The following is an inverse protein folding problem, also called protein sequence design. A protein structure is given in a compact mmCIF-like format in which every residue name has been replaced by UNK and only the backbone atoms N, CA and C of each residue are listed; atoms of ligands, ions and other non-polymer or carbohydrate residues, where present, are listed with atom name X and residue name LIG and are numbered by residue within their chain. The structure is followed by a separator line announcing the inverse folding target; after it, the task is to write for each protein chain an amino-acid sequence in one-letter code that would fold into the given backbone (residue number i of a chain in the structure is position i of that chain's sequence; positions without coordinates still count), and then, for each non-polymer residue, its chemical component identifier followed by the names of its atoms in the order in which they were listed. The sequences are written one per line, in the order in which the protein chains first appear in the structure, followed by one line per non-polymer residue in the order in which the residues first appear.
data_IF_344348070281
#
_entry.id   IF_344348070281
#
_cell.length_a   1.000
_cell.length_b   1.000
_cell.length_c   1.000
_cell.angle_alpha   90.00
_cell.angle_beta   90.00
_cell.angle_gamma   90.00
#
_symmetry.space_group_name_H-M   'P 1'
#
loop_
_entity.id
_entity.type
_entity.pdbx_description
1 polymer ?
#
# COMPACT_ATOMS: atom_id res chain seq x y z
N UNK A 1 13.37 -25.32 6.82
CA UNK A 1 12.91 -24.31 8.21
C UNK A 1 13.93 -23.19 7.69
N UNK A 2 14.56 -22.73 6.44
CA UNK A 2 14.87 -21.29 6.09
C UNK A 2 13.94 -20.44 5.54
N UNK A 3 13.49 -20.97 5.06
CA UNK A 3 12.41 -20.02 4.32
C UNK A 3 11.73 -19.13 5.07
N UNK A 4 10.92 -19.03 5.98
CA UNK A 4 9.98 -18.71 7.08
C UNK A 4 10.87 -17.14 7.52
N UNK A 5 12.41 -17.66 7.63
CA UNK A 5 13.67 -16.32 8.44
C UNK A 5 13.85 -15.10 7.02
N UNK A 6 13.90 -15.71 5.63
CA UNK A 6 13.75 -15.02 4.93
C UNK A 6 12.59 -13.97 4.63
N UNK A 7 11.24 -14.44 4.80
CA UNK A 7 10.12 -13.94 4.62
C UNK A 7 10.18 -12.47 5.77
N UNK A 8 10.49 -12.90 6.88
CA UNK A 8 9.98 -12.08 8.23
C UNK A 8 11.36 -11.08 8.09
N UNK A 9 12.63 -11.45 7.36
CA UNK A 9 13.76 -10.62 7.35
C UNK A 9 13.31 -9.39 6.11
N UNK A 10 12.87 -10.28 5.27
CA UNK A 10 12.31 -9.38 3.96
C UNK A 10 11.12 -7.96 4.63
N UNK A 11 10.13 -8.50 5.06
CA UNK A 11 9.10 -7.86 5.80
C UNK A 11 9.94 -6.58 7.20
N UNK A 12 10.97 -7.39 7.47
CA UNK A 12 11.37 -6.72 8.64
C UNK A 12 12.26 -5.49 7.81
N UNK A 13 12.73 -5.41 6.71
CA UNK A 13 13.40 -3.79 5.54
C UNK A 13 12.28 -3.56 5.27
N UNK A 14 11.12 -3.80 4.57
CA UNK A 14 10.50 -3.45 4.25
C UNK A 14 9.55 -2.12 5.55
N UNK A 15 9.65 -2.31 6.89
CA UNK A 15 9.32 -1.74 7.86
C UNK A 15 10.12 -1.01 8.56
N UNK A 16 11.46 -1.43 8.58
CA UNK A 16 12.69 -0.12 8.37
C UNK A 16 12.80 0.53 7.21
N UNK A 17 12.86 0.48 6.39
CA UNK A 17 13.03 1.40 5.15
C UNK A 17 11.29 2.38 5.44
N UNK A 18 10.50 1.93 5.41
CA UNK A 18 9.33 2.92 5.66
C UNK A 18 9.08 3.59 7.10
N UNK A 19 9.53 3.30 7.98
CA UNK A 19 10.16 3.77 9.29
C UNK A 19 11.11 4.89 8.85
N UNK A 20 12.02 5.24 8.41
CA UNK A 20 13.45 5.62 8.08
C UNK A 20 12.51 6.54 7.36
N UNK A 21 11.89 6.14 6.27
CA UNK A 21 11.37 7.37 5.07
C UNK A 21 10.44 8.13 5.65
N UNK A 22 9.84 7.80 6.80
CA UNK A 22 8.79 8.66 7.50
C UNK A 22 9.31 9.84 8.36
N UNK A 23 10.41 9.07 8.87
CA UNK A 23 11.14 10.05 9.95
C UNK A 23 11.95 11.10 9.61
N UNK A 24 12.38 10.27 8.01
CA UNK A 24 13.23 11.43 7.62
C UNK A 24 11.85 12.79 6.92
N UNK A 25 11.21 12.54 6.39
CA UNK A 25 9.90 12.92 5.68
C UNK A 25 9.87 13.80 6.73
N UNK A 26 9.60 13.51 7.90
CA UNK A 26 8.70 14.78 9.47
C UNK A 26 9.76 15.35 9.57
N UNK A 27 10.94 14.74 10.03
CA UNK A 27 12.70 15.63 10.50
C UNK A 27 12.17 16.42 9.19
N UNK A 28 12.83 16.24 8.29
CA UNK A 28 12.72 17.66 6.97
C UNK A 28 11.73 18.99 6.98
N UNK A 29 10.33 18.18 6.84
CA UNK A 29 8.90 18.53 7.86
C UNK A 29 9.59 19.95 8.28
N UNK A 30 9.44 19.53 10.09
CA UNK A 30 9.78 20.25 10.84
C UNK A 30 11.58 21.06 10.74
N UNK A 31 12.44 20.92 10.27
CA UNK A 31 13.69 21.43 9.83
C UNK A 31 12.89 22.62 8.91
N UNK A 32 12.18 22.70 8.01
CA UNK A 32 11.32 23.78 6.78
C UNK A 32 10.79 24.73 8.13
N UNK A 33 9.90 23.72 8.67
CA UNK A 33 8.85 24.88 9.90
C UNK A 33 9.36 25.72 11.05
N UNK A 34 11.14 25.10 11.55
CA UNK A 34 11.88 26.15 11.90
C UNK A 34 12.21 26.99 11.47
N UNK A 35 13.04 26.86 9.83
CA UNK A 35 13.42 27.91 9.26
C UNK A 35 12.68 28.68 8.63
N UNK A 36 11.01 29.00 8.46
CA UNK A 36 10.11 29.71 8.08
C UNK A 36 10.20 30.33 9.31
N UNK A 37 9.50 29.81 10.64
CA UNK A 37 9.75 30.67 12.25
C UNK A 37 10.65 31.27 12.03
N UNK A 38 11.73 31.24 12.29
CA UNK A 38 13.25 32.15 12.48
C UNK A 38 13.18 33.15 11.22
N UNK A 39 12.28 33.04 9.96
CA UNK A 39 11.55 34.33 9.13
C UNK A 39 11.16 34.73 9.27
N UNK A 40 9.86 34.68 10.10
CA UNK A 40 8.80 35.34 10.33
C UNK A 40 7.51 35.16 9.86
N UNK A 41 8.11 33.90 8.95
CA UNK A 41 7.33 33.76 7.75
C UNK A 41 5.73 32.64 8.40
N UNK A 42 5.52 32.74 9.50
CA UNK A 42 4.62 31.88 9.97
C UNK A 42 3.41 31.65 9.97
N UNK A 43 3.07 33.25 9.61
CA UNK A 43 1.27 33.28 9.03
C UNK A 43 1.45 33.16 7.61
N UNK A 44 1.99 32.78 6.86
CA UNK A 44 1.45 32.12 5.27
C UNK A 44 1.64 30.73 5.80
N UNK A 45 0.54 30.05 5.48
CA UNK A 45 -0.02 28.93 5.57
C UNK A 45 0.48 28.02 3.81
N UNK A 46 0.83 28.98 2.95
CA UNK A 46 1.13 28.14 1.82
C UNK A 46 2.04 27.46 1.44
N UNK A 47 3.60 28.11 1.73
CA UNK A 47 4.52 27.50 1.82
C UNK A 47 4.95 26.28 2.70
N UNK A 48 3.86 26.34 3.85
CA UNK A 48 3.98 24.94 4.85
C UNK A 48 3.28 23.88 3.73
N UNK A 49 2.37 24.18 3.36
CA UNK A 49 1.40 23.40 2.51
C UNK A 49 1.94 22.70 1.04
N UNK A 50 2.69 23.68 0.20
CA UNK A 50 3.50 23.10 -0.68
C UNK A 50 4.33 22.30 -0.31
N UNK A 51 5.63 22.79 0.80
CA UNK A 51 6.62 21.90 1.38
C UNK A 51 5.97 20.40 1.87
N UNK A 52 4.90 20.64 2.59
CA UNK A 52 4.52 19.59 3.03
C UNK A 52 3.68 18.79 2.02
N UNK A 53 3.10 18.90 0.88
CA UNK A 53 2.99 18.10 -0.49
C UNK A 53 3.83 17.43 -0.61
N UNK A 54 4.89 17.79 -1.46
CA UNK A 54 6.17 17.78 -1.30
C UNK A 54 6.89 16.76 -0.84
N UNK A 55 6.89 16.66 0.42
CA UNK A 55 7.92 15.74 1.38
C UNK A 55 6.49 14.36 1.57
N UNK A 56 5.57 14.56 1.23
CA UNK A 56 4.60 13.52 1.33
C UNK A 56 4.44 12.85 -0.18
N UNK A 57 4.98 13.42 -1.13
CA UNK A 57 5.06 13.06 -2.54
C UNK A 57 6.04 12.32 -2.56
N UNK A 58 7.20 12.34 -2.12
CA UNK A 58 8.49 11.69 -1.89
C UNK A 58 8.31 10.61 -0.99
N UNK A 59 7.71 10.70 0.14
CA UNK A 59 6.94 9.67 0.91
C UNK A 59 6.23 8.63 0.55
N UNK A 60 5.20 8.49 -0.64
CA UNK A 60 4.47 8.06 -1.08
C UNK A 60 5.56 7.20 -2.38
N UNK A 61 6.25 8.11 -2.92
CA UNK A 61 6.87 7.56 -3.63
C UNK A 61 8.29 6.09 -3.49
N UNK A 62 8.74 6.88 -1.97
CA UNK A 62 9.21 5.84 -1.83
C UNK A 62 9.21 4.18 -1.34
N UNK A 63 7.66 4.73 -0.60
CA UNK A 63 6.78 3.42 -0.11
C UNK A 63 6.45 2.57 -0.92
N UNK A 64 6.19 3.12 -2.22
CA UNK A 64 5.71 2.53 -3.52
C UNK A 64 7.00 1.16 -3.87
N UNK A 65 8.32 2.28 -4.12
CA UNK A 65 8.99 1.70 -4.45
C UNK A 65 9.79 0.46 -3.05
N UNK A 66 9.81 0.58 -1.74
CA UNK A 66 10.01 -0.50 -1.45
C UNK A 66 8.73 -1.40 -1.06
N UNK A 67 7.16 -1.26 -1.27
CA UNK A 67 6.16 -2.10 -1.31
C UNK A 67 6.57 -2.99 -2.38
N UNK A 68 6.84 -2.90 -3.93
CA UNK A 68 7.35 -3.28 -5.16
C UNK A 68 8.70 -4.21 -4.98
N UNK A 69 9.78 -3.65 -4.06
CA UNK A 69 10.86 -4.62 -3.22
C UNK A 69 11.04 -5.63 -2.33
N UNK A 70 9.63 -5.61 -1.97
CA UNK A 70 9.13 -6.43 -0.73
C UNK A 70 8.56 -7.28 -1.50
N UNK A 71 7.49 -7.43 -2.60
CA UNK A 71 6.83 -8.25 -3.56
C UNK A 71 8.80 -9.17 -3.92
N UNK A 72 9.44 -8.64 -4.58
CA UNK A 72 10.45 -9.47 -4.85
C UNK A 72 10.72 -10.25 -4.18
N UNK A 73 11.42 -9.82 -3.15
CA UNK A 73 11.93 -10.50 -2.14
C UNK A 73 11.36 -11.52 -1.32
N UNK A 74 9.83 -11.32 -1.51
CA UNK A 74 9.00 -12.90 -1.04
C UNK A 74 9.18 -13.73 -2.33
N UNK A 75 9.29 -13.12 -3.50
CA UNK A 75 9.77 -13.99 -4.47
C UNK A 75 10.73 -14.77 -4.79
N UNK A 76 11.90 -14.11 -3.59
CA UNK A 76 13.32 -14.82 -3.75
C UNK A 76 13.13 -15.78 -2.52
N UNK A 77 12.49 -15.72 -1.81
CA UNK A 77 12.65 -15.89 -0.28
C UNK A 77 11.70 -17.73 -0.95
N UNK A 78 10.65 -17.20 -1.53
CA UNK A 78 9.65 -18.38 -2.11
C UNK A 78 10.82 -19.32 -2.65
N UNK A 79 11.53 -18.91 -3.33
CA UNK A 79 12.55 -19.88 -4.26
C UNK A 79 14.14 -20.28 -3.57
N UNK A 80 13.73 -20.26 -2.15
CA UNK A 80 15.21 -20.76 -1.24
C UNK A 80 16.40 -19.35 -1.27
N UNK A 81 15.84 -17.87 -1.84
CA UNK A 81 17.13 -17.30 -1.95
C UNK A 81 17.05 -15.93 -0.85
N UNK A 82 17.78 -15.37 -0.70
CA UNK A 82 18.24 -14.28 0.70
C UNK A 82 18.08 -13.20 -0.52
N UNK A 83 17.71 -12.25 0.10
CA UNK A 83 17.85 -10.69 -0.63
C UNK A 83 18.55 -9.91 0.27
N UNK A 84 19.26 -9.18 -0.11
CA UNK A 84 20.69 -7.82 0.98
C UNK A 84 19.60 -7.02 1.26
N UNK A 85 20.24 -6.07 1.91
CA UNK A 85 20.00 -5.24 2.38
C UNK A 85 20.11 -3.95 1.35
N UNK A 86 21.62 -4.02 0.46
CA UNK A 86 21.66 -3.16 -0.50
C UNK A 86 20.81 -3.61 -2.05
N UNK A 87 20.51 -5.06 -1.97
CA UNK A 87 19.84 -5.32 -3.56
C UNK A 87 18.83 -4.81 -3.35
N UNK A 88 17.66 -5.03 -1.81
CA UNK A 88 16.93 -4.45 -1.72
C UNK A 88 16.33 -3.03 -1.95
N UNK A 89 17.07 -2.13 -1.33
CA UNK A 89 17.53 -0.88 -1.80
C UNK A 89 17.81 -0.25 -3.58
N UNK A 90 18.15 -1.05 -4.19
CA UNK A 90 19.05 -0.90 -5.10
C UNK A 90 17.97 -1.13 -6.21
N UNK A 91 17.41 -2.62 -6.27
CA UNK A 91 15.72 -2.74 -6.62
C UNK A 91 14.67 -2.24 -6.50
N UNK A 92 14.50 -1.63 -5.57
CA UNK A 92 13.47 -0.42 -4.83
C UNK A 92 13.69 0.95 -5.84
N UNK A 93 14.93 1.70 -5.55
CA UNK A 93 15.37 2.62 -6.16
C UNK A 93 15.40 3.11 -7.57
N UNK A 94 15.57 1.11 -8.06
CA UNK A 94 15.85 1.23 -9.81
C UNK A 94 14.14 0.97 -10.50
N UNK A 95 13.57 0.62 -9.45
CA UNK A 95 12.25 0.77 -10.13
C UNK A 95 10.88 0.77 -9.81
N UNK A 96 11.37 2.16 -8.74
CA UNK A 96 10.63 3.01 -8.44
C UNK A 96 9.35 4.19 -9.02
N UNK A 97 9.82 3.98 -10.03
CA UNK A 97 8.82 4.57 -11.09
C UNK A 97 7.57 4.05 -11.51
N UNK A 98 7.71 3.08 -11.89
CA UNK A 98 7.61 1.94 -11.77
C UNK A 98 6.29 1.35 -11.06
N UNK A 99 6.85 1.06 -9.98
CA UNK A 99 5.53 0.82 -8.84
C UNK A 99 5.25 2.20 -8.31
N UNK A 100 5.52 3.25 -8.28
CA UNK A 100 4.64 4.70 -7.78
C UNK A 100 3.48 4.92 -9.08
N UNK A 101 3.81 4.71 -10.56
CA UNK A 101 3.26 4.69 -11.59
C UNK A 101 1.88 3.90 -11.52
N UNK A 102 2.16 2.14 -11.18
CA UNK A 102 1.22 1.32 -10.30
C UNK A 102 -0.43 2.06 -9.24
N UNK A 103 0.65 2.51 -8.68
CA UNK A 103 0.35 3.19 -7.23
C UNK A 103 -0.54 4.40 -7.17
N UNK A 104 -0.21 5.35 -8.61
CA UNK A 104 -0.99 6.42 -8.81
C UNK A 104 -2.17 6.03 -9.79
N UNK A 105 -1.91 4.65 -10.48
CA UNK A 105 -3.26 4.34 -11.22
C UNK A 105 -4.26 3.73 -10.74
N UNK A 106 -3.92 3.21 -9.28
CA UNK A 106 -4.76 2.55 -8.22
C UNK A 106 -5.05 3.59 -7.52
N UNK A 107 -4.37 4.55 -7.04
CA UNK A 107 -5.26 6.07 -6.18
C UNK A 107 -6.48 6.80 -7.55
N UNK A 108 -5.86 6.41 -8.77
CA UNK A 108 -7.11 7.31 -9.36
C UNK A 108 -8.27 6.69 -9.71
N UNK A 109 -8.25 4.74 -9.75
CA UNK A 109 -9.37 4.47 -9.75
C UNK A 109 -9.75 4.11 -8.47
N UNK A 110 -9.33 4.66 -7.46
CA UNK A 110 -10.25 4.80 -5.65
C UNK A 110 -10.69 6.22 -6.15
N UNK A 111 -10.39 7.14 -6.49
CA UNK A 111 -10.45 8.25 -7.01
C UNK A 111 -12.15 8.52 -7.63
N UNK A 112 -11.94 7.72 -8.86
CA UNK A 112 -12.84 7.46 -10.36
C UNK A 112 -14.06 6.80 -9.37
N UNK A 113 -13.46 5.40 -8.84
CA UNK A 113 -14.88 4.78 -7.88
C UNK A 113 -15.48 5.33 -6.73
N UNK A 114 -14.99 6.37 -6.41
CA UNK A 114 -15.13 7.38 -5.16
C UNK A 114 -16.14 8.38 -5.04
N UNK A 115 -15.35 9.22 -6.28
CA UNK A 115 -16.03 10.50 -6.66
C UNK A 115 -17.44 11.06 -6.64
N UNK A 116 -18.65 9.62 -7.15
CA UNK A 116 -20.11 9.72 -7.10
C UNK A 116 -20.14 9.85 -5.81
N UNK A 117 -19.61 8.52 -5.01
CA UNK A 117 -20.31 8.50 -3.59
C UNK A 117 -19.68 9.46 -2.86
N UNK A 118 -18.90 10.34 -2.83
CA UNK A 118 -18.59 11.93 -2.55
C UNK A 118 -19.48 12.35 -2.65
N UNK A 119 -19.37 12.77 -4.24
CA UNK A 119 -20.87 13.84 -4.53
C UNK A 119 -22.23 13.26 -3.80
N UNK A 120 -22.49 12.50 -3.55
CA UNK A 120 -24.15 12.49 -3.53
C UNK A 120 -23.73 12.49 -1.65
N UNK A 121 -22.62 12.23 -0.92
CA UNK A 121 -22.27 12.65 0.34
C UNK A 121 -22.62 14.24 0.03
N UNK A 122 -21.66 14.93 -0.07
CA UNK A 122 -21.88 16.61 -0.07
C UNK A 122 -22.85 17.32 -0.69
N UNK A 123 -23.30 16.84 -1.42
CA UNK A 123 -24.93 17.54 -2.23
C UNK A 123 -26.11 17.31 -1.54
N UNK A 124 -26.30 15.39 -1.07
CA UNK A 124 -27.37 15.13 -0.32
C UNK A 124 -27.51 14.52 0.70
N UNK A 125 -26.35 14.30 1.19
CA UNK A 125 -26.55 13.56 2.67
C UNK A 125 -26.02 14.55 3.76
N UNK A 126 -24.79 14.79 3.77
CA UNK A 126 -24.55 15.84 4.60
C UNK A 126 -25.29 16.90 5.71
N UNK A 127 -26.19 17.28 4.80
CA UNK A 127 -26.81 17.73 5.77
C UNK A 127 -28.53 17.31 6.41
N UNK A 128 -28.37 16.60 5.77
CA UNK A 128 -29.84 15.29 6.16
C UNK A 128 -30.07 14.73 7.28
N UNK A 129 -28.58 14.91 8.83
CA UNK A 129 -28.38 14.09 9.66
C UNK A 129 -29.11 12.65 9.34
N UNK A 130 -28.19 11.51 9.04
CA UNK A 130 -28.61 9.95 9.04
C UNK A 130 -27.47 9.61 10.10
N UNK A 131 -27.77 9.63 11.16
CA UNK A 131 -27.21 8.99 12.08
C UNK A 131 -26.52 8.17 12.19
N UNK A 132 -26.17 7.60 10.80
CA UNK A 132 -25.59 6.07 10.17
C UNK A 132 -25.06 6.65 8.83
N UNK A 133 -25.40 7.54 8.26
CA UNK A 133 -24.90 7.79 6.46
C UNK A 133 -23.52 7.79 6.58
N UNK A 134 -22.54 8.55 7.12
CA UNK A 134 -21.29 8.56 7.61
C UNK A 134 -20.64 7.46 7.27
N UNK A 135 -21.29 6.38 8.19
CA UNK A 135 -20.46 4.76 8.38
C UNK A 135 -21.17 4.19 7.13
N UNK A 136 -21.96 4.25 6.58
CA UNK A 136 -22.33 3.81 5.31
C UNK A 136 -21.45 4.13 3.96
N UNK A 137 -21.46 5.43 4.04
CA UNK A 137 -20.72 6.00 3.36
C UNK A 137 -19.04 5.53 2.97
N UNK A 138 -18.86 5.39 4.69
CA UNK A 138 -17.02 4.69 5.42
C UNK A 138 -16.91 3.44 4.41
N UNK A 139 -18.36 2.66 4.94
CA UNK A 139 -17.63 1.58 4.62
C UNK A 139 -17.75 1.14 3.11
N UNK A 140 -18.86 2.08 1.92
CA UNK A 140 -18.75 1.69 1.00
C UNK A 140 -17.36 1.91 0.27
N UNK A 141 -17.24 3.28 0.86
CA UNK A 141 -15.47 3.39 0.32
C UNK A 141 -14.60 2.75 0.44
N UNK A 142 -14.18 2.08 1.55
CA UNK A 142 -13.30 0.71 2.19
C UNK A 142 -13.70 -0.64 1.17
N UNK A 143 -14.78 -0.60 1.05
CA UNK A 143 -15.07 -1.70 0.06
C UNK A 143 -14.19 -1.47 -1.85
N UNK A 144 -14.83 -0.07 -2.04
CA UNK A 144 -13.92 0.40 -3.38
C UNK A 144 -12.61 0.38 -3.20
N UNK A 145 -12.16 1.16 -2.32
CA UNK A 145 -10.27 0.84 -2.42
C UNK A 145 -10.11 -0.08 -2.03
N UNK A 146 -10.67 -0.91 -1.18
CA UNK A 146 -10.49 -2.76 -1.62
C UNK A 146 -10.16 -3.30 -3.04
N UNK A 147 -11.28 -2.70 -3.47
CA UNK A 147 -11.45 -3.10 -4.73
C UNK A 147 -10.50 -2.98 -5.69
N UNK A 148 -10.05 -1.68 -5.80
CA UNK A 148 -8.59 -0.97 -6.54
C UNK A 148 -7.68 -1.71 -5.98
N UNK A 149 -6.96 -1.91 -4.61
CA UNK A 149 -5.97 -2.45 -4.22
C UNK A 149 -6.01 -3.68 -4.56
N UNK A 150 -7.02 -4.52 -4.72
CA UNK A 150 -6.97 -6.01 -4.98
C UNK A 150 -6.49 -6.04 -6.45
N UNK A 151 -6.79 -5.63 -7.38
CA UNK A 151 -6.55 -5.32 -8.72
C UNK A 151 -4.95 -4.39 -8.82
N UNK A 152 -4.50 -4.00 -8.23
CA UNK A 152 -3.50 -3.50 -8.01
C UNK A 152 -2.15 -4.49 -7.71
N UNK A 153 -2.25 -5.54 -6.53
CA UNK A 153 -1.61 -6.10 -6.19
C UNK A 153 -0.70 -7.27 -6.93
N UNK A 154 -1.73 -8.33 -7.94
CA UNK A 154 -1.68 -8.54 -9.00
C UNK A 154 -0.30 -8.03 -9.93
N UNK A 155 -1.19 -6.74 -10.42
CA UNK A 155 0.34 -6.02 -10.85
C UNK A 155 1.39 -5.73 -10.72
N UNK A 156 1.36 -5.12 -9.03
CA UNK A 156 2.81 -4.89 -9.21
C UNK A 156 3.73 -6.28 -8.31
N UNK A 157 3.23 -7.04 -8.31
CA UNK A 157 4.10 -8.68 -8.02
C UNK A 157 4.20 -8.89 -9.41
N UNK A 158 3.41 -8.74 -10.85
CA UNK A 158 3.63 -9.07 -12.09
C UNK A 158 5.24 -8.38 -12.42
N UNK A 159 4.88 -6.63 -11.89
CA UNK A 159 6.19 -5.76 -12.41
C UNK A 159 7.30 -6.35 -11.42
N UNK A 160 6.79 -6.90 -9.98
CA UNK A 160 8.56 -7.08 -9.23
C UNK A 160 8.98 -8.47 -9.65
N UNK A 161 7.95 -9.04 -10.50
CA UNK A 161 8.49 -10.45 -10.88
C UNK A 161 9.47 -10.64 -12.15
N UNK A 162 8.55 -10.09 -13.26
CA UNK A 162 8.68 -9.77 -14.46
C UNK A 162 9.32 -8.38 -15.06
N UNK A 163 9.97 -7.51 -14.20
CA UNK A 163 10.26 -6.16 -14.42
C UNK A 163 9.61 -5.40 -15.70
N UNK A 164 8.20 -5.97 -15.73
CA UNK A 164 7.28 -5.05 -16.47
C UNK A 164 7.08 -3.62 -16.57
N UNK A 165 6.50 -2.67 -17.36
CA UNK A 165 6.54 -1.15 -17.31
C UNK A 165 4.85 -1.75 -16.02
N UNK A 166 4.45 -0.12 -16.39
CA UNK A 166 2.96 0.11 -15.40
C UNK A 166 1.84 -1.46 -16.36
N UNK A 167 1.78 -0.19 -17.58
CA UNK A 167 0.92 -1.03 -18.51
C UNK A 167 0.47 -2.42 -18.53
N UNK A 168 1.73 -3.04 -19.16
CA UNK A 168 1.74 -4.51 -19.08
C UNK A 168 1.58 -4.93 -17.75
N UNK A 169 1.96 -4.79 -16.62
CA UNK A 169 1.71 -5.32 -15.23
C UNK A 169 0.12 -4.87 -15.27
N UNK A 170 -1.07 -4.50 -15.39
CA UNK A 170 -1.76 -4.31 -15.54
C UNK A 170 -2.82 -4.95 -16.61
N UNK A 171 -2.28 -5.69 -17.51
CA UNK A 171 -2.85 -6.65 -18.71
C UNK A 171 -2.25 -7.95 -17.95
N UNK A 172 -0.94 -8.13 -17.05
CA UNK A 172 -0.80 -9.24 -16.51
C UNK A 172 -2.01 -9.32 -15.32
N UNK A 173 -2.08 -8.74 -14.78
CA UNK A 173 -3.14 -8.86 -13.59
C UNK A 173 -4.36 -8.96 -13.93
N UNK A 174 -5.21 -8.48 -15.22
CA UNK A 174 -6.33 -8.99 -15.60
C UNK A 174 -6.23 -10.76 -16.47
N UNK A 175 -5.49 -10.54 -17.08
CA UNK A 175 -4.78 -11.81 -17.18
C UNK A 175 -4.85 -12.99 -16.02
N UNK A 176 -3.95 -12.32 -15.05
CA UNK A 176 -3.69 -13.37 -13.95
C UNK A 176 -5.31 -13.63 -13.36
N UNK A 177 -6.14 -12.91 -13.19
CA UNK A 177 -7.21 -13.12 -12.43
C UNK A 177 -7.96 -14.30 -13.07
N UNK A 178 -8.13 -14.03 -14.42
CA UNK A 178 -8.49 -15.23 -14.86
C UNK A 178 -8.40 -16.23 -14.86
N UNK A 179 -6.94 -16.55 -14.73
CA UNK A 179 -6.68 -17.92 -14.50
C UNK A 179 -6.36 -18.23 -13.07
N UNK A 180 -6.24 -17.75 -12.36
CA UNK A 180 -6.21 -18.16 -10.84
C UNK A 180 -6.96 -18.63 -10.35
N UNK A 181 -7.19 -20.02 -9.58
CA UNK A 181 -7.86 -20.62 -8.76
C UNK A 181 -8.42 -19.72 -7.40
N UNK A 182 -9.57 -19.73 -6.65
CA UNK A 182 -10.55 -19.34 -5.79
C UNK A 182 -9.28 -18.76 -4.60
N UNK A 183 -8.39 -20.41 -3.98
CA UNK A 183 -6.96 -20.13 -3.02
C UNK A 183 -6.63 -18.83 -3.67
N UNK A 184 -5.88 -18.59 -4.62
CA UNK A 184 -4.80 -17.63 -5.34
C UNK A 184 -5.49 -16.10 -4.88
N UNK A 185 -6.76 -16.53 -4.84
CA UNK A 185 -7.95 -14.55 -4.95
C UNK A 185 -7.88 -14.48 -3.73
N UNK A 186 -8.22 -15.39 -2.91
CA UNK A 186 -7.76 -15.17 -1.26
C UNK A 186 -6.60 -14.59 -0.42
N UNK A 187 -5.50 -15.33 -1.22
CA UNK A 187 -4.91 -14.54 -1.01
C UNK A 187 -4.12 -13.14 -1.17
N UNK A 188 -4.62 -12.68 -2.50
CA UNK A 188 -4.41 -11.33 -3.01
C UNK A 188 -5.66 -10.60 -1.92
N UNK A 189 -6.69 -10.87 -1.71
CA UNK A 189 -7.69 -10.39 -1.11
C UNK A 189 -6.87 -10.16 0.68
N UNK A 190 -6.54 -11.03 1.05
CA UNK A 190 -5.76 -10.82 2.35
C UNK A 190 -5.08 -9.85 2.09
N UNK A 191 -3.61 -9.93 0.87
CA UNK A 191 -2.70 -9.13 0.65
C UNK A 191 -3.64 -7.40 0.48
N UNK A 192 -4.48 -7.36 0.08
CA UNK A 192 -5.49 -6.08 -0.34
C UNK A 192 -5.69 -5.56 0.76
N UNK A 193 -6.50 -6.12 1.70
CA UNK A 193 -6.92 -5.93 2.94
C UNK A 193 -6.04 -5.97 3.77
N UNK A 194 -4.44 -5.90 4.01
CA UNK A 194 -3.53 -5.28 4.51
C UNK A 194 -2.96 -4.23 4.31
N UNK A 195 -3.22 -3.95 2.95
CA UNK A 195 -2.56 -2.77 2.40
C UNK A 195 -3.70 -1.62 2.38
N UNK A 196 -5.23 -2.20 1.88
CA UNK A 196 -6.18 -1.09 2.66
C UNK A 196 -5.99 -0.35 4.06
N UNK A 197 -5.15 -0.93 5.32
CA UNK A 197 -4.94 -0.61 6.27
C UNK A 197 -3.69 0.75 6.13
N UNK A 198 -3.32 0.53 4.94
CA UNK A 198 -2.08 0.91 4.36
C UNK A 198 -2.60 2.95 3.93
N UNK A 199 -1.45 4.06 4.44
CA UNK A 199 -1.85 4.88 4.21
C UNK A 199 -2.93 5.51 3.11
N UNK A 200 -3.07 5.04 1.89
CA UNK A 200 -4.16 5.87 1.25
C UNK A 200 -5.73 6.06 1.04
N UNK A 201 -5.83 4.80 1.59
CA UNK A 201 -7.68 4.27 2.06
C UNK A 201 -7.77 4.74 3.19
N UNK A 202 -7.06 4.97 3.94
CA UNK A 202 -7.35 5.56 5.32
C UNK A 202 -7.23 7.49 5.07
N UNK A 203 -6.84 8.07 4.40
CA UNK A 203 -6.88 9.15 3.84
C UNK A 203 -7.97 9.78 3.13
N UNK A 204 -8.36 8.64 2.26
CA UNK A 204 -9.54 8.88 1.58
C UNK A 204 -10.96 8.70 2.24
N UNK A 205 -11.05 7.66 3.40
CA UNK A 205 -12.13 7.78 4.54
C UNK A 205 -12.23 8.58 5.11
N UNK A 206 -10.94 9.38 5.79
CA UNK A 206 -10.85 10.13 6.16
C UNK A 206 -11.34 11.92 5.83
N UNK A 207 -11.31 12.20 4.33
CA UNK A 207 -11.52 13.19 4.07
C UNK A 207 -13.19 13.48 3.92
N UNK A 208 -13.76 11.91 4.10
CA UNK A 208 -15.13 11.66 4.05
C UNK A 208 -15.25 11.34 5.85
N UNK A 209 -14.96 11.27 6.44
CA UNK A 209 -15.54 11.20 8.09
C UNK A 209 -14.23 11.92 8.64
N UNK A 210 -14.25 13.58 8.85
CA UNK A 210 -13.74 14.03 9.82
C UNK A 210 -13.63 13.85 11.15
N UNK A 211 -14.58 13.48 11.54
CA UNK A 211 -14.85 13.59 13.11
C UNK A 211 -14.40 12.20 13.77
N UNK A 212 -14.21 11.32 13.02
CA UNK A 212 -13.88 9.88 13.35
C UNK A 212 -12.00 10.07 12.91
N UNK A 213 -11.66 10.30 12.78
CA UNK A 213 -10.09 10.80 12.06
C UNK A 213 -9.27 10.54 13.00
N UNK A 214 -9.14 10.62 13.93
CA UNK A 214 -8.20 10.64 14.77
C UNK A 214 -7.75 8.74 14.80
N UNK A 215 -9.05 8.59 15.32
CA UNK A 215 -9.52 7.20 15.93
C UNK A 215 -9.68 6.38 15.17
N UNK A 216 -9.83 6.85 13.85
CA UNK A 216 -9.83 5.73 12.78
C UNK A 216 -7.74 5.35 12.31
N UNK A 217 -7.78 6.55 12.66
CA UNK A 217 -6.13 6.46 11.90
C UNK A 217 -5.15 6.03 12.84
N UNK A 218 -5.28 6.34 14.29
CA UNK A 218 -4.64 5.48 15.10
C UNK A 218 -4.94 4.51 14.96
N UNK A 219 -6.33 3.62 15.03
CA UNK A 219 -6.72 2.22 14.89
C UNK A 219 -6.03 1.51 13.69
N UNK A 220 -6.02 1.94 12.69
CA UNK A 220 -5.98 1.48 11.14
C UNK A 220 -4.45 1.54 11.17
N UNK A 221 -3.44 2.27 11.86
CA UNK A 221 -2.55 2.12 11.78
C UNK A 221 -1.89 1.34 12.57
N UNK A 222 -2.58 1.01 13.62
CA UNK A 222 -1.52 0.03 14.77
C UNK A 222 -2.47 -1.40 13.97
N UNK A 223 -3.38 -1.59 13.25
CA UNK A 223 -3.96 -2.38 12.91
C UNK A 223 -2.77 -2.93 11.65
N UNK A 224 -1.93 -1.59 10.55
CA UNK A 224 -1.35 -1.90 9.40
C UNK A 224 0.60 -2.26 10.35
N UNK A 225 0.80 -1.87 11.18
CA UNK A 225 1.77 -1.82 11.77
C UNK A 225 1.82 -3.68 12.68
N UNK A 226 0.54 -3.80 13.06
CA UNK A 226 0.59 -5.40 13.53
C UNK A 226 0.37 -6.61 12.43
N UNK A 227 0.02 -6.02 11.31
CA UNK A 227 -0.13 -6.66 10.13
C UNK A 227 1.21 -7.10 9.49
N UNK A 228 1.54 -6.08 9.54
CA UNK A 228 3.50 -5.80 8.78
C UNK A 228 4.06 -6.69 9.66
N UNK A 229 4.01 -7.02 10.72
CA UNK A 229 4.55 -8.12 11.58
C UNK A 229 4.60 -9.08 11.95
N UNK A 230 3.24 -9.68 11.52
CA UNK A 230 2.62 -10.82 12.10
C UNK A 230 1.78 -11.36 10.69
N UNK A 231 1.11 -10.56 9.82
CA UNK A 231 -0.10 -11.13 8.92
C UNK A 231 1.08 -11.23 7.68
N UNK A 232 1.80 -10.82 6.90
CA UNK A 232 2.55 -10.42 6.11
C UNK A 232 3.56 -11.42 6.04
N UNK A 233 4.20 -12.26 7.08
CA UNK A 233 4.85 -13.39 7.59
C UNK A 233 4.36 -14.79 7.06
N UNK A 234 3.24 -14.89 7.76
CA UNK A 234 2.09 -16.07 7.70
C UNK A 234 1.55 -16.10 6.40
N UNK A 235 1.24 -14.85 5.77
CA UNK A 235 0.45 -14.94 5.01
C UNK A 235 1.17 -15.14 3.61
N UNK A 236 2.32 -14.92 3.61
CA UNK A 236 3.24 -15.50 2.66
C UNK A 236 3.95 -17.03 2.79
N UNK A 237 3.97 -17.17 4.15
CA UNK A 237 4.37 -18.55 3.79
C UNK A 237 3.26 -19.48 3.50
N UNK A 238 1.71 -19.09 3.86
CA UNK A 238 0.81 -19.93 3.50
C UNK A 238 0.72 -20.20 1.68
N UNK A 239 0.98 -19.09 1.45
CA UNK A 239 0.72 -18.77 0.22
C UNK A 239 2.12 -19.76 -0.42
N UNK A 240 2.82 -19.93 0.29
CA UNK A 240 4.52 -20.91 -0.60
C UNK A 240 3.80 -21.88 0.02
N UNK A 241 2.96 -22.67 0.91
CA UNK A 241 2.47 -23.89 1.39
C UNK A 241 1.82 -24.20 0.10
N UNK A 242 0.96 -23.50 -0.29
CA UNK A 242 0.00 -23.56 -1.23
C UNK A 242 0.41 -23.52 -2.52
N UNK A 243 1.37 -23.00 -2.64
CA UNK A 243 2.50 -23.12 -4.36
C UNK A 243 3.16 -24.68 -4.19
N UNK A 244 3.78 -24.63 -2.77
CA UNK A 244 4.68 -25.80 -2.69
C UNK A 244 3.44 -27.31 -2.74
N UNK A 245 2.53 -27.32 -2.53
CA UNK A 245 1.62 -28.13 -2.75
C UNK A 245 0.98 -28.87 -3.82
N UNK A 246 1.00 -27.85 -4.54
CA UNK A 246 0.74 -27.70 -6.20
C UNK A 246 1.57 -27.86 -7.10
N UNK A 247 2.59 -27.71 -6.89
CA UNK A 247 3.73 -28.11 -7.80
C UNK A 247 4.22 -29.51 -7.23
N UNK A 248 4.45 -30.05 -5.81
CA UNK A 248 4.65 -31.27 -5.57
C UNK A 248 3.55 -32.41 -6.29
N UNK A 249 2.39 -31.71 -6.63
CA UNK A 249 1.09 -32.50 -7.38
C UNK A 249 1.44 -32.84 -8.54
N UNK A 250 1.77 -31.54 -9.18
CA UNK A 250 2.25 -31.57 -11.14
C UNK A 250 3.33 -32.47 -11.42
N UNK A 251 4.24 -32.87 -10.31
CA UNK A 251 5.32 -33.55 -10.74
C UNK A 251 4.93 -34.85 -10.54
N UNK A 252 4.27 -35.68 -10.26
CA UNK A 252 3.77 -37.08 -10.06
C UNK A 252 2.68 -37.09 -11.40
N UNK A 253 2.01 -36.57 -12.56
CA UNK A 253 1.68 -36.99 -13.82
C UNK A 253 2.67 -37.12 -14.99
#
# INVERSE_FOLDING_TARGET
MKRPLFFMKSAFLFALFYLLTLFAVVGLFLIFFFAMTLLGMTKDIVPFVVAGAILFLIFLYLTSAFKGALFRAFYLSANGQKMGIRDFCSYALGNGSTFFGIFIVSIFFVALLNAPIAAIYWFYLKDNMFQYGEIIIGVISLGLTFLAEFFAVPAMMGAAIYGTGVGRAFSFAGTFAKRTHIAGLLFFAVYAFVWLTSYPGLLYVSTLVPSAFLILFLFLFLVHFVAMFITYPIIATAFMLYVEKKVAMKGKN
#
